data_IF_624434525271
#
_entry.id   IF_624434525271
#
_cell.length_a   1.000
_cell.length_b   1.000
_cell.length_c   1.000
_cell.angle_alpha   90.00
_cell.angle_beta   90.00
_cell.angle_gamma   90.00
#
_symmetry.space_group_name_H-M   'P 1'
#
loop_
_entity.id
_entity.type
_entity.pdbx_description
1 polymer ?
#
# COMPACT_ATOMS: atom_id res chain seq x y z
N UNK A 1 15.44 2.62 -14.53
CA UNK A 1 15.46 1.45 -14.68
C UNK A 1 13.90 0.89 -14.06
N UNK A 2 13.54 -0.30 -14.74
CA UNK A 2 12.03 -0.34 -14.74
C UNK A 2 11.73 -0.77 -13.20
N UNK A 3 11.29 -0.69 -12.64
CA UNK A 3 10.48 -1.11 -11.36
C UNK A 3 10.28 -2.79 -11.39
N UNK A 4 9.94 -3.47 -10.73
CA UNK A 4 10.07 -5.02 -10.29
C UNK A 4 9.17 -4.81 -9.94
N UNK A 5 7.65 -6.16 -10.36
CA UNK A 5 6.97 -6.37 -10.55
C UNK A 5 5.88 -7.37 -9.75
N UNK A 6 4.91 -6.83 -8.55
CA UNK A 6 4.53 -7.78 -8.24
C UNK A 6 3.33 -8.07 -7.98
N UNK A 7 2.17 -9.36 -8.01
CA UNK A 7 1.52 -9.31 -8.01
C UNK A 7 0.15 -8.67 -6.62
N UNK A 8 -0.95 -8.35 -6.85
CA UNK A 8 -2.21 -7.93 -6.21
C UNK A 8 -1.87 -8.49 -4.74
N UNK A 9 -1.83 -9.84 -4.77
CA UNK A 9 -1.82 -9.93 -3.05
C UNK A 9 -0.53 -9.93 -2.85
N UNK A 10 0.42 -10.15 -3.48
CA UNK A 10 2.00 -9.40 -2.86
C UNK A 10 1.84 -8.82 -2.61
N UNK A 11 1.43 -7.22 -3.69
CA UNK A 11 1.79 -6.19 -2.86
C UNK A 11 0.97 -5.84 -1.42
N UNK A 12 -0.36 -6.53 -1.38
CA UNK A 12 -1.19 -5.92 -0.49
C UNK A 12 -0.74 -6.52 0.91
N UNK A 13 -0.08 -7.57 1.11
CA UNK A 13 1.10 -8.31 1.88
C UNK A 13 1.87 -7.41 1.99
N UNK A 14 2.61 -6.79 1.15
CA UNK A 14 3.45 -5.85 1.39
C UNK A 14 3.58 -4.95 2.18
N UNK A 15 1.82 -4.00 1.70
CA UNK A 15 1.24 -2.77 2.18
C UNK A 15 1.26 -3.12 3.90
N UNK A 16 0.16 -4.32 3.89
CA UNK A 16 0.03 -4.77 4.79
C UNK A 16 0.88 -4.54 6.46
N UNK A 17 2.15 -5.51 6.31
CA UNK A 17 3.29 -5.73 6.67
C UNK A 17 3.97 -4.05 7.06
N UNK A 18 4.05 -3.41 6.12
CA UNK A 18 4.30 -2.31 6.65
C UNK A 18 3.38 -1.13 7.46
N UNK A 19 2.07 -1.63 7.08
CA UNK A 19 1.39 -0.77 7.95
C UNK A 19 1.63 -1.30 9.64
N UNK A 20 1.19 -2.40 9.62
CA UNK A 20 1.35 -3.01 10.78
C UNK A 20 2.79 -2.46 11.92
N UNK A 21 3.93 -2.40 11.23
CA UNK A 21 5.35 -2.39 11.65
C UNK A 21 5.18 -0.42 12.44
N UNK A 22 4.14 0.43 12.06
CA UNK A 22 4.06 1.83 12.18
C UNK A 22 3.87 2.04 13.59
N UNK A 23 4.85 2.59 14.33
CA UNK A 23 4.39 2.68 15.39
C UNK A 23 3.43 3.01 16.64
N UNK A 24 2.43 3.85 15.74
CA UNK A 24 0.92 4.47 16.03
C UNK A 24 0.15 3.34 16.00
N UNK A 25 0.11 2.44 15.00
CA UNK A 25 -0.84 1.12 14.85
C UNK A 25 -0.56 0.06 15.95
N UNK A 26 1.06 -0.19 15.85
CA UNK A 26 1.14 -1.56 17.05
C UNK A 26 1.08 -0.28 18.09
N UNK A 27 1.32 1.03 18.94
CA UNK A 27 0.91 1.26 19.85
C UNK A 27 -0.81 1.05 20.48
N UNK A 28 -1.48 1.50 19.44
CA UNK A 28 -3.20 0.58 19.42
C UNK A 28 -4.04 -0.06 19.36
N UNK A 29 -2.59 -1.33 18.81
CA UNK A 29 -3.31 -2.98 18.34
C UNK A 29 -4.51 -2.78 17.59
N UNK A 30 -4.00 -1.63 16.45
CA UNK A 30 -5.31 -1.64 15.55
C UNK A 30 -4.51 -3.03 14.41
N UNK A 31 -5.91 -3.55 13.36
CA UNK A 31 -6.29 -4.39 13.05
C UNK A 31 -6.58 -3.72 11.82
N UNK A 32 -5.74 -3.21 10.74
CA UNK A 32 -5.57 -2.08 9.74
C UNK A 32 -6.55 -2.94 8.48
N UNK A 33 -7.38 -2.94 8.34
CA UNK A 33 -8.27 -4.14 6.84
C UNK A 33 -7.54 -3.41 5.76
N UNK A 34 -6.56 -4.20 5.00
CA UNK A 34 -5.53 -3.62 3.70
C UNK A 34 -6.75 -4.09 2.51
N UNK A 35 -6.83 -3.26 1.66
CA UNK A 35 -7.75 -3.65 0.58
C UNK A 35 -6.68 -4.83 -0.85
N UNK A 36 -6.97 -4.97 -1.76
CA UNK A 36 -6.13 -5.30 -2.90
C UNK A 36 -5.86 -4.23 -3.60
N UNK A 37 -5.09 -3.81 -4.19
CA UNK A 37 -4.38 -2.73 -5.37
C UNK A 37 -5.38 -3.01 -6.33
N UNK A 38 -5.60 -1.42 -6.87
CA UNK A 38 -6.40 -1.40 -8.51
C UNK A 38 -5.34 -1.24 -9.34
N UNK A 39 -5.26 -1.95 -10.44
CA UNK A 39 -4.81 -1.26 -11.64
C UNK A 39 -5.35 0.17 -12.63
N UNK A 40 -4.33 0.70 -12.28
CA UNK A 40 -4.56 1.93 -12.83
C UNK A 40 -4.00 2.07 -14.59
N UNK A 41 -4.56 3.26 -15.55
CA UNK A 41 -2.92 3.69 -16.42
C UNK A 41 -1.73 4.38 -16.05
N UNK A 42 -0.69 3.60 -16.53
CA UNK A 42 0.42 4.08 -15.84
C UNK A 42 0.37 5.82 -15.98
N UNK A 43 0.88 6.56 -15.13
CA UNK A 43 1.02 8.19 -15.17
C UNK A 43 2.31 7.93 -15.37
N UNK A 44 2.46 9.96 -15.25
CA UNK A 44 4.01 10.71 -15.52
C UNK A 44 5.16 9.89 -14.62
N UNK A 45 4.96 9.59 -13.26
CA UNK A 45 5.73 8.66 -12.53
C UNK A 45 5.72 7.33 -12.73
N UNK A 46 5.65 6.50 -13.74
CA UNK A 46 5.38 5.26 -13.72
C UNK A 46 4.97 4.39 -12.93
N UNK A 47 3.95 5.04 -12.12
CA UNK A 47 2.79 4.04 -11.03
C UNK A 47 1.39 3.79 -12.13
N UNK A 48 1.23 1.98 -11.72
CA UNK A 48 0.39 1.95 -12.53
C UNK A 48 -0.72 1.21 -11.58
N UNK A 49 -0.62 1.51 -10.20
CA UNK A 49 -1.63 0.82 -9.36
C UNK A 49 -1.92 2.19 -8.17
N UNK A 50 -3.09 1.31 -7.20
CA UNK A 50 -2.86 2.75 -5.97
C UNK A 50 -3.95 1.78 -5.28
N UNK A 51 -4.42 2.27 -3.99
CA UNK A 51 -4.89 1.40 -3.14
C UNK A 51 -5.70 2.75 -2.02
N UNK A 52 -7.03 2.28 -1.91
CA UNK A 52 -8.34 3.15 -0.91
C UNK A 52 -9.03 2.47 -0.55
N UNK A 53 -9.96 2.60 0.64
CA UNK A 53 -10.77 1.85 0.69
C UNK A 53 -10.44 0.99 2.39
N UNK A 54 -9.00 1.68 3.11
CA UNK A 54 -8.73 1.02 4.20
C UNK A 54 -9.57 0.77 5.62
N UNK A 55 -10.02 -0.35 5.97
CA UNK A 55 -10.91 -0.23 7.10
C UNK A 55 -10.11 -0.16 8.24
N UNK A 56 -10.68 0.23 9.41
CA UNK A 56 -10.31 0.72 10.37
C UNK A 56 -9.28 1.86 10.88
N UNK A 57 -8.91 2.53 9.74
CA UNK A 57 -7.77 3.32 9.48
C UNK A 57 -7.85 4.78 9.90
N UNK A 58 -9.34 4.91 10.67
CA UNK A 58 -9.59 6.51 11.45
C UNK A 58 -8.09 6.75 12.26
N UNK A 59 -7.43 7.80 12.22
CA UNK A 59 -6.08 8.26 12.95
C UNK A 59 -5.16 7.84 12.18
N UNK A 60 -4.62 7.19 10.93
CA UNK A 60 -3.74 6.78 10.54
C UNK A 60 -3.70 6.91 9.10
N UNK A 61 -4.60 7.60 8.53
CA UNK A 61 -4.68 7.73 7.10
C UNK A 61 -3.51 8.14 6.17
N UNK A 62 -2.70 9.34 6.83
CA UNK A 62 -1.57 9.86 6.29
C UNK A 62 -0.39 9.03 6.38
N UNK A 63 -0.30 8.05 7.60
CA UNK A 63 0.47 6.99 7.63
C UNK A 63 0.63 5.96 6.41
N UNK A 64 -0.51 5.24 6.46
CA UNK A 64 -0.97 4.94 5.31
C UNK A 64 -0.70 5.27 3.88
N UNK A 65 -1.23 6.33 3.90
CA UNK A 65 -0.91 7.04 2.15
C UNK A 65 0.33 6.88 2.14
N UNK A 66 1.60 7.30 3.34
CA UNK A 66 2.96 7.01 3.09
C UNK A 66 3.86 5.59 2.62
N UNK A 67 3.06 4.86 3.47
CA UNK A 67 2.79 3.36 2.95
C UNK A 67 3.14 3.02 1.82
N UNK A 68 1.36 3.28 1.08
CA UNK A 68 1.01 3.07 0.02
C UNK A 68 2.33 3.53 -1.27
N UNK A 69 2.35 4.64 -0.81
CA UNK A 69 3.99 5.69 -1.77
C UNK A 69 4.96 4.74 -2.04
N UNK A 70 5.93 4.04 -0.47
CA UNK A 70 7.01 3.95 -0.30
C UNK A 70 6.98 2.50 -1.32
N UNK A 71 5.99 1.53 -1.12
CA UNK A 71 5.71 0.72 -1.76
C UNK A 71 5.39 0.92 -3.52
N UNK A 72 4.64 2.03 -3.87
CA UNK A 72 4.70 2.15 -5.16
C UNK A 72 6.09 2.89 -5.64
N UNK A 73 6.85 3.47 -4.92
CA UNK A 73 8.67 3.49 -5.44
C UNK A 73 9.09 2.28 -5.71
N UNK A 74 9.01 1.47 -5.23
CA UNK A 74 9.76 -0.06 -5.26
C UNK A 74 9.00 -0.94 -6.65
N UNK A 75 7.67 -1.09 -6.71
CA UNK A 75 7.00 -1.88 -7.26
C UNK A 75 5.73 -1.67 -8.16
N UNK A 76 5.87 -2.36 -9.45
CA UNK A 76 4.52 -2.23 -10.10
C UNK A 76 3.73 -3.39 -10.07
N UNK A 77 2.30 -3.08 -9.89
CA UNK A 77 1.45 -4.27 -10.30
C UNK A 77 1.46 -5.00 -11.63
N UNK A 78 1.84 -6.55 -11.27
CA UNK A 78 1.92 -6.95 -12.11
C UNK A 78 0.48 -7.68 -12.81
N UNK A 79 -0.59 -7.41 -13.83
CA UNK A 79 -1.35 -7.51 -14.59
C UNK A 79 -2.02 -7.57 -15.64
#
# INVERSE_FOLDING_TARGET
MAKAHLSAHDIQAEVARRIHQLPGVRAASALIEVPLPQLRPMDGTGLNWWMSGFGNALGFEEDIRMVVAEVAEHWNLAG
#
